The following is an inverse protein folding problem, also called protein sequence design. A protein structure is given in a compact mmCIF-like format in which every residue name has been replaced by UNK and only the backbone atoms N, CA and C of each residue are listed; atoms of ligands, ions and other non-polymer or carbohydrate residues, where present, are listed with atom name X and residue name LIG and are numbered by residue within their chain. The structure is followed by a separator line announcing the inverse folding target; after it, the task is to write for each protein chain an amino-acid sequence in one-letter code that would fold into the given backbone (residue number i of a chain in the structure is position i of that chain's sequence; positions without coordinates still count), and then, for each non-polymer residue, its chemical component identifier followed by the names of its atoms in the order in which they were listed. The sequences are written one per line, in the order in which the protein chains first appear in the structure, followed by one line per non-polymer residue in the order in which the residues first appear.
data_IF_571578589911
#
_entry.id   IF_571578589911
#
_cell.length_a   1.000
_cell.length_b   1.000
_cell.length_c   1.000
_cell.angle_alpha   90.00
_cell.angle_beta   90.00
_cell.angle_gamma   90.00
#
_symmetry.space_group_name_H-M   'P 1'
#
loop_
_entity.id
_entity.type
_entity.pdbx_description
1 polymer ?
#
# COMPACT_ATOMS: atom_id res chain seq x y z
N UNK A 1 -3.73 12.43 6.93
CA UNK A 1 -4.64 11.92 7.81
C UNK A 1 -3.80 10.15 8.39
N UNK A 2 -3.72 9.77 8.91
CA UNK A 2 -3.12 8.32 9.44
C UNK A 2 -3.60 7.12 8.25
N UNK A 3 -2.70 6.88 7.62
CA UNK A 3 -2.84 5.75 6.46
C UNK A 3 -2.44 4.58 7.01
N UNK A 4 -2.47 4.28 9.03
CA UNK A 4 -2.76 2.92 9.08
C UNK A 4 -3.68 1.84 8.86
N UNK A 5 -3.12 1.22 7.57
CA UNK A 5 -3.53 -0.20 6.55
C UNK A 5 -4.42 -0.72 8.13
N UNK A 6 -5.72 -1.03 7.27
CA UNK A 6 -6.41 -1.98 8.67
C UNK A 6 -6.79 -2.95 8.04
N UNK A 7 -7.36 -4.25 8.66
CA UNK A 7 -7.42 -5.84 8.12
C UNK A 7 -8.64 -5.40 7.10
N UNK A 8 -9.85 -4.33 7.02
CA UNK A 8 -10.69 -4.40 6.21
C UNK A 8 -10.48 -3.70 4.88
N UNK A 9 -9.39 -3.00 5.02
CA UNK A 9 -8.88 -2.46 3.66
C UNK A 9 -8.20 -3.08 2.70
N UNK A 10 -6.96 -4.11 3.69
CA UNK A 10 -6.28 -5.20 2.71
C UNK A 10 -7.59 -6.00 2.68
N UNK A 11 -9.45 -6.34 3.08
CA UNK A 11 -9.83 -7.59 2.78
C UNK A 11 -10.58 -6.94 1.16
N UNK A 12 -11.05 -5.79 1.32
CA UNK A 12 -11.10 -4.71 0.28
C UNK A 12 -10.01 -5.22 -1.21
N UNK A 13 -9.36 -4.82 -0.78
CA UNK A 13 -7.75 -4.98 -1.92
C UNK A 13 -7.74 -6.41 -2.19
N UNK A 14 -8.15 -7.65 -1.09
CA UNK A 14 -7.94 -8.70 -1.39
C UNK A 14 -9.54 -9.69 -2.24
N UNK A 15 -9.94 -8.70 -2.34
CA UNK A 15 -11.12 -8.32 -3.25
C UNK A 15 -11.13 -8.15 -4.51
N UNK A 16 -10.46 -6.93 -4.45
CA UNK A 16 -10.19 -6.23 -5.94
C UNK A 16 -9.37 -7.28 -6.82
N UNK A 17 -8.07 -7.65 -5.91
CA UNK A 17 -7.11 -8.62 -6.45
C UNK A 17 -7.68 -10.04 -6.82
N UNK A 18 -8.93 -10.37 -6.51
CA UNK A 18 -9.33 -12.35 -6.66
C UNK A 18 -8.42 -13.34 -5.73
N UNK A 19 -8.25 -12.83 -4.50
CA UNK A 19 -7.22 -13.52 -3.63
C UNK A 19 -8.76 -13.67 -2.54
N UNK A 20 -8.25 -15.04 -2.18
CA UNK A 20 -8.54 -15.18 -0.88
C UNK A 20 -7.76 -15.56 0.35
N UNK A 21 -8.02 -14.94 1.66
CA UNK A 21 -7.39 -14.49 2.60
C UNK A 21 -7.69 -15.14 3.79
N UNK A 22 -7.22 -15.30 5.29
CA UNK A 22 -7.87 -16.03 6.06
C UNK A 22 -7.62 -14.39 7.04
N UNK A 23 -8.58 -14.17 8.24
CA UNK A 23 -8.29 -13.66 8.63
C UNK A 23 -6.87 -13.10 9.74
N UNK A 24 -6.44 -14.21 9.88
CA UNK A 24 -4.85 -14.05 10.16
C UNK A 24 -4.01 -13.64 9.13
N UNK A 25 -4.40 -14.37 7.97
CA UNK A 25 -3.38 -13.52 7.02
C UNK A 25 -3.78 -11.95 6.62
N UNK A 26 -4.92 -11.36 6.70
CA UNK A 26 -6.07 -10.34 6.76
C UNK A 26 -4.34 -9.35 7.68
N UNK A 27 -4.29 -10.09 9.01
CA UNK A 27 -4.21 -9.20 10.14
C UNK A 27 -2.59 -8.85 9.52
N UNK A 28 -1.38 -10.18 9.22
CA UNK A 28 -0.16 -9.98 9.05
C UNK A 28 -0.02 -9.40 8.06
N UNK A 29 -0.34 -9.25 6.71
CA UNK A 29 -0.52 -8.18 5.65
C UNK A 29 -0.48 -6.79 5.82
N UNK A 30 -1.59 -6.63 6.80
CA UNK A 30 -1.70 -5.36 7.09
C UNK A 30 -0.56 -4.69 7.85
N UNK A 31 0.27 -5.19 8.74
CA UNK A 31 1.32 -4.84 8.89
C UNK A 31 2.14 -4.56 8.10
N UNK A 32 2.69 -5.79 7.75
CA UNK A 32 3.61 -5.98 6.58
C UNK A 32 3.49 -4.49 5.13
N UNK A 33 1.86 -4.35 5.18
CA UNK A 33 2.03 -3.63 4.26
C UNK A 33 2.17 -1.59 4.68
N UNK A 34 1.86 -1.99 6.02
CA UNK A 34 2.67 -0.87 6.66
C UNK A 34 3.82 -0.29 6.52
N UNK A 35 4.74 -1.34 6.45
CA UNK A 35 5.97 -1.09 6.44
C UNK A 35 6.31 -0.72 4.71
N UNK A 36 5.76 -0.61 3.86
CA UNK A 36 5.80 -0.88 3.05
C UNK A 36 5.41 1.05 2.05
N UNK A 37 4.12 1.20 3.08
CA UNK A 37 3.81 2.74 2.54
C UNK A 37 4.44 3.80 3.02
N UNK A 38 5.47 3.25 4.01
CA UNK A 38 6.29 3.94 5.03
C UNK A 38 7.81 4.46 3.75
N UNK A 39 7.89 3.37 3.41
CA UNK A 39 9.04 2.95 2.60
C UNK A 39 8.74 4.12 1.03
N UNK A 40 7.52 4.20 0.43
CA UNK A 40 6.87 4.83 -0.54
C UNK A 40 7.07 6.16 -0.28
N UNK A 41 6.42 6.90 1.38
CA UNK A 41 6.63 8.04 1.60
C UNK A 41 7.83 8.76 1.37
N UNK A 42 8.85 7.86 1.48
CA UNK A 42 10.51 8.65 1.45
C UNK A 42 10.50 8.42 -0.04
N UNK A 43 9.69 7.97 -1.04
CA UNK A 43 10.11 8.42 -2.27
C UNK A 43 9.11 9.14 -2.44
N UNK A 44 8.40 9.68 -2.12
CA UNK A 44 7.90 10.64 -2.15
C UNK A 44 8.09 12.39 -2.15
N UNK A 45 8.88 11.82 -0.99
CA UNK A 45 9.72 13.41 -0.57
C UNK A 45 10.82 13.57 -1.49
N UNK A 46 11.23 12.52 -2.45
CA UNK A 46 12.33 12.89 -3.32
C UNK A 46 11.32 13.43 -4.54
N UNK A 47 10.30 13.18 -4.71
CA UNK A 47 9.83 13.80 -6.33
C UNK A 47 9.35 15.29 -5.76
N UNK A 48 9.18 16.28 -7.14
CA UNK A 48 9.43 17.50 -7.24
C UNK A 48 8.18 17.77 -7.88
N UNK A 49 7.27 18.30 -7.60
CA UNK A 49 6.15 19.10 -8.67
C UNK A 49 6.85 19.18 -10.49
N UNK A 50 7.91 19.88 -10.21
CA UNK A 50 8.50 19.77 -11.38
C UNK A 50 8.96 17.95 -12.12
N UNK A 51 8.69 17.13 -11.72
CA UNK A 51 8.90 15.57 -12.43
C UNK A 51 8.27 15.36 -13.31
N UNK A 52 8.55 14.87 -14.62
CA UNK A 52 7.67 14.83 -15.44
C UNK A 52 7.04 12.99 -14.41
N UNK A 53 5.84 12.95 -15.21
CA UNK A 53 5.63 11.28 -15.18
C UNK A 53 6.13 10.79 -16.18
N UNK A 54 6.72 9.83 -15.94
CA UNK A 54 7.41 8.90 -16.93
C UNK A 54 6.82 7.44 -17.31
N UNK A 55 5.89 7.23 -18.30
CA UNK A 55 5.30 5.96 -18.59
C UNK A 55 5.82 4.68 -19.39
N UNK A 56 7.33 5.27 -19.86
CA UNK A 56 8.14 5.15 -21.10
C UNK A 56 9.23 5.24 -21.11
N UNK A 57 10.01 4.62 -21.18
CA UNK A 57 11.79 5.25 -20.89
C UNK A 57 12.23 6.41 -22.20
#
# INVERSE_FOLDING_TARGET
EESAITSDQIAHLAQLSRIAMSDEELTGLADDLGTIIEAVAQVKEAVGEDTPATSHP
#
